data_IF_647433323653
#
_entry.id   IF_647433323653
#
_cell.length_a   1.000
_cell.length_b   1.000
_cell.length_c   1.000
_cell.angle_alpha   90.00
_cell.angle_beta   90.00
_cell.angle_gamma   90.00
#
_symmetry.space_group_name_H-M   'P 1'
#
loop_
_entity.id
_entity.type
_entity.pdbx_description
1 polymer ?
#
# COMPACT_ATOMS: atom_id res chain seq x y z
N UNK A 1 10.75 -31.14 -11.75
CA UNK A 1 11.86 -30.33 -11.76
C UNK A 1 12.09 -29.29 -12.98
N UNK A 2 11.73 -28.26 -12.40
CA UNK A 2 11.42 -26.92 -12.81
C UNK A 2 10.89 -25.63 -12.20
N UNK A 3 12.15 -25.13 -11.21
CA UNK A 3 11.86 -23.82 -10.45
C UNK A 3 12.21 -22.85 -11.29
N UNK A 4 11.26 -21.96 -11.96
CA UNK A 4 11.65 -21.11 -12.37
C UNK A 4 11.94 -19.72 -11.74
N UNK A 5 13.13 -19.57 -11.71
CA UNK A 5 14.24 -18.59 -10.68
C UNK A 5 13.09 -17.19 -11.25
N UNK A 6 12.85 -16.97 -10.52
CA UNK A 6 12.32 -15.60 -9.92
C UNK A 6 13.44 -14.53 -9.73
N UNK A 7 13.87 -13.66 -10.81
CA UNK A 7 14.59 -13.04 -11.23
C UNK A 7 14.85 -11.76 -10.30
N UNK A 8 15.13 -12.42 -9.36
CA UNK A 8 15.53 -10.97 -8.42
C UNK A 8 16.06 -9.62 -9.07
N UNK A 9 15.70 -8.88 -9.26
CA UNK A 9 16.41 -7.61 -9.85
C UNK A 9 17.02 -7.02 -9.39
N UNK A 10 18.43 -7.05 -9.52
CA UNK A 10 19.71 -6.52 -8.80
C UNK A 10 19.51 -5.02 -8.44
N UNK A 11 19.80 -4.49 -7.21
CA UNK A 11 19.55 -2.59 -7.48
C UNK A 11 20.02 -2.06 -8.45
N UNK A 12 19.24 -1.59 -9.00
CA UNK A 12 19.67 -0.60 -10.00
C UNK A 12 20.66 0.46 -9.52
N UNK A 13 21.75 0.39 -9.41
CA UNK A 13 23.10 0.96 -9.44
C UNK A 13 22.90 2.53 -10.14
N UNK A 14 21.94 3.56 -9.33
CA UNK A 14 22.51 5.02 -10.01
C UNK A 14 21.23 5.52 -9.68
N UNK A 15 20.00 5.11 -9.50
CA UNK A 15 19.03 6.36 -9.27
C UNK A 15 18.65 6.76 -7.97
N UNK A 16 19.29 8.24 -8.13
CA UNK A 16 19.44 9.01 -7.04
C UNK A 16 17.66 9.25 -6.89
N UNK A 17 17.24 9.36 -5.30
CA UNK A 17 15.75 9.42 -5.14
C UNK A 17 15.28 10.44 -5.65
N UNK A 18 14.33 11.18 -6.43
CA UNK A 18 13.59 12.22 -6.77
C UNK A 18 12.14 12.53 -6.02
N UNK A 19 11.97 13.37 -4.80
CA UNK A 19 10.98 13.82 -4.31
C UNK A 19 9.80 14.48 -5.50
N UNK A 20 9.26 14.52 -5.07
CA UNK A 20 7.82 15.47 -6.13
C UNK A 20 7.11 16.23 -5.52
N UNK A 21 6.36 17.27 -6.34
CA UNK A 21 5.46 18.26 -5.70
C UNK A 21 4.35 17.98 -6.12
N UNK A 22 3.58 17.67 -5.86
CA UNK A 22 2.44 17.06 -6.45
C UNK A 22 0.86 17.92 -5.62
N UNK A 23 -0.47 17.67 -6.19
CA UNK A 23 -1.68 17.85 -5.47
C UNK A 23 -2.50 16.27 -5.37
N UNK A 24 -2.78 15.74 -4.20
CA UNK A 24 -3.67 15.06 -4.37
C UNK A 24 -4.86 15.82 -3.62
N UNK A 25 -6.14 14.77 -4.38
CA UNK A 25 -7.76 14.84 -4.07
C UNK A 25 -8.04 14.13 -2.75
N UNK A 26 -8.28 14.35 -1.93
CA UNK A 26 -8.96 14.04 -0.87
C UNK A 26 -10.34 14.36 -0.96
N UNK A 27 -11.32 13.48 -0.91
CA UNK A 27 -12.86 13.53 -0.75
C UNK A 27 -13.36 14.68 0.53
N UNK A 28 -14.06 15.29 -0.16
CA UNK A 28 -14.63 16.61 0.92
C UNK A 28 -15.41 16.24 1.73
N UNK A 29 -14.79 15.82 2.85
CA UNK A 29 -16.32 15.93 4.23
C UNK A 29 -17.08 16.72 4.70
N UNK A 30 -18.63 16.39 4.47
CA UNK A 30 -19.26 17.51 5.20
C UNK A 30 -18.86 17.84 6.67
N UNK A 31 -18.35 16.86 7.13
CA UNK A 31 -18.26 17.44 8.94
C UNK A 31 -19.81 16.89 9.60
N UNK A 32 -20.63 16.74 8.41
CA UNK A 32 -22.02 16.72 9.47
C UNK A 32 -22.37 15.31 9.64
N UNK A 33 -21.38 14.44 9.74
CA UNK A 33 -22.00 13.09 9.97
C UNK A 33 -22.82 12.39 8.95
N UNK A 34 -23.03 12.80 7.73
CA UNK A 34 -23.78 12.07 6.52
C UNK A 34 -22.64 11.36 5.80
N UNK A 35 -22.93 10.06 5.38
CA UNK A 35 -22.77 9.15 5.10
C UNK A 35 -22.30 9.48 3.54
N UNK A 36 -21.42 8.95 2.93
CA UNK A 36 -20.77 9.28 1.46
C UNK A 36 -21.95 8.76 0.49
N UNK A 37 -22.11 9.59 -0.72
CA UNK A 37 -23.40 9.43 -1.34
C UNK A 37 -22.83 8.02 -1.87
N UNK A 38 -23.48 6.71 -3.30
CA UNK A 38 -22.77 6.01 -3.42
C UNK A 38 -22.53 6.10 -5.12
N UNK A 39 -21.71 5.98 -5.65
CA UNK A 39 -21.94 5.80 -6.89
C UNK A 39 -22.39 4.92 -7.44
N UNK A 40 -23.63 5.47 -8.54
CA UNK A 40 -24.67 4.01 -8.95
C UNK A 40 -24.22 4.25 -10.23
N UNK A 41 -24.40 2.95 -10.91
CA UNK A 41 -24.06 2.46 -12.22
C UNK A 41 -25.36 3.12 -13.14
N UNK A 42 -24.63 3.61 -14.20
CA UNK A 42 -25.67 4.20 -15.16
C UNK A 42 -26.06 5.37 -14.90
N UNK A 43 -25.95 6.00 -13.94
CA UNK A 43 -26.07 7.60 -13.46
C UNK A 43 -25.14 8.16 -12.95
N UNK A 44 -24.44 9.11 -14.26
CA UNK A 44 -23.60 9.84 -14.29
C UNK A 44 -23.41 11.44 -13.32
N UNK A 45 -24.55 11.73 -12.96
CA UNK A 45 -24.61 12.69 -11.80
C UNK A 45 -24.15 12.15 -10.40
N UNK A 46 -24.19 10.72 -10.26
CA UNK A 46 -23.64 10.34 -8.64
C UNK A 46 -21.82 9.98 -9.16
N UNK A 47 -21.39 10.06 -10.33
CA UNK A 47 -19.72 9.84 -10.44
C UNK A 47 -18.81 11.18 -9.69
N UNK A 48 -19.52 12.06 -10.12
CA UNK A 48 -18.79 13.31 -9.76
C UNK A 48 -18.55 13.65 -8.08
N UNK A 49 -17.63 13.25 -7.07
CA UNK A 49 -17.98 13.71 -5.89
C UNK A 49 -16.83 14.45 -5.40
N UNK A 50 -17.41 15.82 -4.16
CA UNK A 50 -16.47 16.96 -4.24
C UNK A 50 -15.30 16.60 -2.95
N UNK A 51 -14.41 17.24 -3.92
CA UNK A 51 -13.12 17.15 -3.82
C UNK A 51 -12.43 18.06 -2.59
N UNK A 52 -11.42 17.96 -2.43
CA UNK A 52 -10.40 19.24 -1.59
C UNK A 52 -9.03 18.98 -2.08
N UNK A 53 -8.40 19.45 -2.81
CA UNK A 53 -7.06 19.38 -3.68
C UNK A 53 -5.50 19.54 -2.03
N UNK A 54 -5.20 18.84 -1.99
CA UNK A 54 -4.20 19.51 -0.71
C UNK A 54 -2.58 18.90 -1.51
N UNK A 55 -1.77 19.85 -1.19
CA UNK A 55 -0.67 20.00 -2.06
C UNK A 55 0.62 19.15 -0.86
N UNK A 56 1.04 18.23 -1.87
CA UNK A 56 1.84 17.60 -1.44
C UNK A 56 3.21 16.94 -1.80
N UNK A 57 4.51 16.91 -0.35
CA UNK A 57 5.37 16.10 -1.29
C UNK A 57 5.63 14.77 -1.46
N UNK A 58 5.81 14.37 -2.03
CA UNK A 58 5.78 12.53 -2.13
C UNK A 58 7.20 12.60 -2.14
N UNK A 59 7.59 11.75 -0.76
CA UNK A 59 9.13 11.63 -0.44
C UNK A 59 9.72 10.24 -1.65
N UNK A 60 10.69 9.84 -2.70
CA UNK A 60 11.05 8.98 -2.94
C UNK A 60 12.28 8.45 -2.26
N UNK A 61 12.15 7.04 -1.27
CA UNK A 61 12.85 6.51 -0.67
C UNK A 61 14.18 5.68 -0.59
N UNK A 62 14.24 5.66 -1.83
CA UNK A 62 14.98 4.50 -2.79
C UNK A 62 16.59 4.86 -2.40
N UNK A 63 17.08 3.52 -1.74
CA UNK A 63 18.10 3.04 -1.20
C UNK A 63 18.31 4.12 0.35
N UNK A 64 17.36 4.13 0.64
CA UNK A 64 17.50 4.52 2.57
C UNK A 64 15.66 3.79 3.22
N UNK A 65 15.72 2.64 2.21
CA UNK A 65 14.33 2.05 2.84
C UNK A 65 14.60 1.47 4.33
N UNK A 66 15.29 1.52 4.68
CA UNK A 66 16.03 0.98 6.05
C UNK A 66 16.13 1.56 7.38
N UNK A 67 15.63 3.09 6.90
CA UNK A 67 15.78 4.11 7.51
C UNK A 67 13.97 4.19 8.18
N UNK A 68 13.14 3.00 7.67
CA UNK A 68 11.82 3.48 8.01
C UNK A 68 11.41 2.13 8.73
N UNK A 69 11.08 2.43 9.89
CA UNK A 69 10.86 1.36 10.59
C UNK A 69 9.67 1.74 10.94
N UNK A 70 8.89 0.58 11.81
CA UNK A 70 7.78 0.60 12.26
C UNK A 70 7.74 1.18 13.44
N UNK A 71 8.76 1.16 14.51
CA UNK A 71 7.87 2.33 15.55
C UNK A 71 8.63 3.67 15.22
N UNK A 72 9.07 4.36 13.95
CA UNK A 72 9.65 5.26 13.97
C UNK A 72 8.51 5.87 12.64
N UNK A 73 8.22 5.34 11.99
CA UNK A 73 7.18 6.24 10.91
C UNK A 73 5.80 5.27 10.84
N UNK A 74 5.75 4.22 11.39
CA UNK A 74 4.52 3.30 11.51
C UNK A 74 4.37 2.06 10.36
N UNK A 75 5.32 2.02 9.62
CA UNK A 75 5.48 1.45 8.53
C UNK A 75 6.90 0.70 8.22
N UNK A 76 7.33 -0.38 7.56
CA UNK A 76 8.75 -0.78 7.34
C UNK A 76 8.13 -1.66 6.30
N UNK A 77 9.46 -1.53 5.08
CA UNK A 77 9.69 -2.35 4.10
C UNK A 77 10.38 -3.81 4.46
N UNK A 78 9.63 -4.69 4.35
CA UNK A 78 10.30 -6.34 4.40
C UNK A 78 10.37 -6.64 3.25
N UNK A 79 11.29 -7.72 3.07
CA UNK A 79 11.47 -8.58 1.84
C UNK A 79 11.16 -10.24 2.23
N UNK A 80 10.14 -10.45 2.08
CA UNK A 80 8.89 -11.12 2.50
C UNK A 80 7.92 -12.17 1.41
N UNK A 81 8.15 -12.94 1.53
CA UNK A 81 7.57 -13.88 0.40
C UNK A 81 6.37 -14.77 1.07
N UNK A 82 4.79 -14.27 1.05
CA UNK A 82 4.11 -15.06 1.60
C UNK A 82 3.91 -16.21 1.02
N UNK A 83 3.49 -17.83 2.09
CA UNK A 83 3.36 -18.65 1.53
C UNK A 83 1.70 -18.68 0.68
N UNK A 84 0.82 -18.32 1.02
CA UNK A 84 -0.54 -17.91 0.88
C UNK A 84 0.01 -17.16 -0.45
N UNK A 85 -1.26 -17.80 -1.80
CA UNK A 85 -0.62 -17.24 -2.57
C UNK A 85 -2.17 -16.70 -3.44
N UNK A 86 -3.12 -17.87 -3.46
CA UNK A 86 -4.69 -17.55 -4.19
C UNK A 86 -5.59 -16.81 -3.63
N UNK A 87 -5.52 -16.54 -2.14
CA UNK A 87 -6.54 -16.07 -0.99
C UNK A 87 -7.72 -16.17 -1.70
N UNK A 88 -7.92 -17.44 -1.61
CA UNK A 88 -9.37 -17.94 -2.35
C UNK A 88 -10.58 -18.59 -1.02
N UNK A 89 -9.64 -18.61 -0.22
CA UNK A 89 -10.05 -19.95 0.97
C UNK A 89 -9.75 -19.28 2.06
N UNK A 90 -10.88 -18.55 2.83
CA UNK A 90 -11.11 -17.99 4.20
C UNK A 90 -10.26 -19.03 5.69
N UNK A 91 -10.37 -20.15 5.15
CA UNK A 91 -9.83 -20.44 6.72
C UNK A 91 -8.61 -20.97 5.89
N UNK A 92 -7.89 -21.33 4.78
CA UNK A 92 -6.57 -20.90 4.87
C UNK A 92 -6.10 -20.07 4.91
N UNK A 93 -6.84 -18.96 4.58
CA UNK A 93 -5.74 -17.27 4.97
C UNK A 93 -5.76 -17.48 6.64
N UNK A 94 -7.14 -17.89 7.36
CA UNK A 94 -6.95 -17.56 8.79
C UNK A 94 -5.94 -18.47 9.18
N UNK A 95 -5.59 -19.89 8.88
CA UNK A 95 -4.22 -20.79 9.62
C UNK A 95 -3.26 -20.65 9.32
N UNK A 96 -3.05 -20.23 7.90
CA UNK A 96 -1.73 -20.18 7.48
C UNK A 96 -1.06 -18.71 7.44
N UNK A 97 -1.99 -17.76 6.42
CA UNK A 97 -1.27 -16.40 6.32
C UNK A 97 -1.61 -15.33 7.36
N UNK A 98 -2.20 -15.68 8.44
CA UNK A 98 -2.59 -14.60 10.00
C UNK A 98 -1.37 -15.19 10.51
N UNK A 99 -1.07 -16.19 10.96
CA UNK A 99 -0.20 -16.68 11.92
C UNK A 99 1.52 -16.07 11.44
N UNK A 100 1.30 -16.27 9.82
CA UNK A 100 3.03 -15.83 9.36
C UNK A 100 2.83 -14.14 9.33
N UNK A 101 1.76 -13.49 9.17
CA UNK A 101 2.21 -11.82 9.50
C UNK A 101 2.28 -11.45 10.90
N UNK A 102 1.38 -12.37 11.61
CA UNK A 102 2.23 -12.24 13.27
C UNK A 102 3.39 -12.24 13.60
N UNK A 103 4.16 -13.49 13.06
CA UNK A 103 5.49 -13.66 12.76
C UNK A 103 6.65 -12.96 12.58
N UNK A 104 6.19 -12.38 11.46
CA UNK A 104 7.10 -11.65 10.65
C UNK A 104 7.15 -10.24 11.51
N UNK A 105 5.69 -9.59 11.75
CA UNK A 105 5.59 -8.18 12.38
C UNK A 105 6.43 -8.26 14.15
N UNK A 106 6.62 -9.74 14.53
CA UNK A 106 7.40 -9.68 16.16
C UNK A 106 8.69 -10.01 15.49
N UNK A 107 9.49 -9.61 14.81
CA UNK A 107 10.78 -10.29 14.06
C UNK A 107 10.84 -9.17 13.29
N UNK A 108 10.58 -7.53 13.03
CA UNK A 108 10.62 -6.66 12.55
C UNK A 108 11.10 -5.66 13.83
#
# INVERSE_FOLDING_TARGET
MLLEKVQVLSPTSGLKPRHVQTTINYYKDPGDGTEHAPSIARKRSTFTQPSIDLETLVTDITGSEKNYTLDSHGFQLCDHISREKDFDNDNRIKEEYYPEVESLVREM
#
